data_IF_708987819386
#
_entry.id   IF_708987819386
#
_cell.length_a   1.000
_cell.length_b   1.000
_cell.length_c   1.000
_cell.angle_alpha   90.00
_cell.angle_beta   90.00
_cell.angle_gamma   90.00
#
_symmetry.space_group_name_H-M   'P 1'
#
loop_
_entity.id
_entity.type
_entity.pdbx_description
1 polymer ?
#
# COMPACT_ATOMS: atom_id res chain seq x y z
N UNK A 1 -5.73 15.79 -12.36
CA UNK A 1 -5.42 13.95 -13.06
C UNK A 1 -6.97 14.26 -11.83
N UNK A 2 -7.96 13.16 -12.16
CA UNK A 2 -9.06 12.47 -11.20
C UNK A 2 -8.32 11.25 -10.53
N UNK A 3 -7.80 11.19 -9.15
CA UNK A 3 -7.29 9.76 -8.34
C UNK A 3 -8.25 8.94 -7.42
N UNK A 4 -8.50 8.29 -7.36
CA UNK A 4 -8.64 7.16 -6.63
C UNK A 4 -7.66 6.85 -5.58
N UNK A 5 -8.33 6.00 -4.21
CA UNK A 5 -7.44 6.07 -3.20
C UNK A 5 -7.78 5.27 -1.95
N UNK A 6 -7.92 4.13 -2.30
CA UNK A 6 -8.07 3.07 -1.23
C UNK A 6 -7.05 3.14 0.07
N UNK A 7 -7.97 2.89 0.88
CA UNK A 7 -6.74 2.84 2.32
C UNK A 7 -6.22 4.30 2.63
N UNK A 8 -7.21 5.78 2.14
CA UNK A 8 -7.22 6.62 2.08
C UNK A 8 -6.48 7.09 3.98
N UNK A 9 -6.76 6.45 5.14
CA UNK A 9 -6.48 6.81 6.30
C UNK A 9 -5.46 6.44 6.61
N UNK A 10 -5.19 4.83 6.36
CA UNK A 10 -4.09 4.33 6.33
C UNK A 10 -2.66 5.73 5.85
N UNK A 11 -1.16 4.98 6.99
CA UNK A 11 -0.07 5.84 6.55
C UNK A 11 0.42 6.04 5.20
N UNK A 12 0.76 4.95 4.20
CA UNK A 12 0.90 5.95 3.19
C UNK A 12 0.13 6.67 2.61
N UNK A 13 -1.27 6.02 2.37
CA UNK A 13 -2.24 6.90 1.67
C UNK A 13 -2.72 8.35 2.56
N UNK A 14 -2.51 8.37 3.48
CA UNK A 14 -3.32 9.57 4.04
C UNK A 14 -1.44 10.66 3.80
N UNK A 15 -0.63 10.45 4.16
CA UNK A 15 0.43 10.66 3.17
C UNK A 15 0.75 11.45 2.06
N UNK A 16 0.39 10.40 0.81
CA UNK A 16 0.24 10.55 -0.19
C UNK A 16 -1.04 11.82 -0.60
N UNK A 17 -2.21 11.40 -0.13
CA UNK A 17 -3.19 12.80 -0.34
C UNK A 17 -2.56 13.83 0.31
N UNK A 18 -2.42 13.55 1.45
CA UNK A 18 -2.19 15.63 2.58
C UNK A 18 -0.57 15.88 1.75
N UNK A 19 0.28 15.66 0.73
CA UNK A 19 1.76 16.13 0.39
C UNK A 19 1.75 16.41 -0.30
N UNK A 20 1.00 15.18 -1.61
CA UNK A 20 1.52 15.18 -2.93
C UNK A 20 0.44 15.18 -3.91
N UNK A 21 -0.79 14.58 -3.37
CA UNK A 21 -2.21 14.86 -4.26
C UNK A 21 -2.72 16.33 -4.37
N UNK A 22 -2.51 17.31 -3.91
CA UNK A 22 -3.35 18.63 -3.10
C UNK A 22 -3.20 19.34 -4.87
N UNK A 23 -2.97 19.21 -6.04
CA UNK A 23 -3.32 19.62 -7.31
C UNK A 23 -4.36 18.98 -8.09
N UNK A 24 -4.30 17.72 -7.56
CA UNK A 24 -5.70 16.22 -8.26
C UNK A 24 -7.18 16.70 -7.54
N UNK A 25 -7.77 16.45 -8.44
CA UNK A 25 -9.26 15.97 -7.91
C UNK A 25 -8.86 14.37 -7.32
N UNK A 26 -9.21 14.45 -5.57
CA UNK A 26 -9.26 13.24 -5.01
C UNK A 26 -10.25 12.73 -4.61
N UNK A 27 -10.99 11.52 -5.05
CA UNK A 27 -11.24 10.65 -3.99
C UNK A 27 -10.83 9.85 -3.46
N UNK A 28 -11.20 9.90 -2.09
CA UNK A 28 -10.42 9.28 -0.98
C UNK A 28 -11.34 8.14 -0.48
N UNK A 29 -11.83 6.60 -0.40
CA UNK A 29 -12.02 5.64 -0.23
C UNK A 29 -11.37 4.91 1.36
N UNK A 30 -12.76 5.22 2.29
CA UNK A 30 -12.44 5.13 3.83
C UNK A 30 -14.00 4.21 4.66
N UNK A 31 -13.28 3.65 5.36
CA UNK A 31 -14.51 3.18 6.38
C UNK A 31 -14.82 3.97 7.24
N UNK A 32 -14.18 4.97 7.92
CA UNK A 32 -14.04 5.86 8.51
C UNK A 32 -14.40 6.97 8.12
N UNK A 33 -15.05 8.26 9.13
CA UNK A 33 -14.58 9.68 8.30
C UNK A 33 -13.24 10.26 9.04
N UNK A 34 -12.95 10.77 7.84
CA UNK A 34 -11.51 11.64 8.19
C UNK A 34 -11.48 13.08 7.94
N UNK A 35 -10.65 13.81 8.35
CA UNK A 35 -10.42 15.05 7.91
C UNK A 35 -9.58 15.73 6.91
N UNK A 36 -10.32 15.56 5.57
CA UNK A 36 -9.02 15.29 4.55
C UNK A 36 -9.10 17.05 4.09
N UNK A 37 -7.88 17.60 2.92
CA UNK A 37 -8.32 18.92 2.32
C UNK A 37 -9.15 19.14 1.63
N UNK A 38 -9.45 20.31 1.69
CA UNK A 38 -10.73 20.62 0.68
C UNK A 38 -10.88 20.05 -0.88
N UNK A 39 -9.79 20.02 -1.30
CA UNK A 39 -10.21 19.44 -3.00
C UNK A 39 -9.84 17.71 -2.74
N UNK A 40 -9.99 17.18 -1.48
CA UNK A 40 -10.81 15.80 -1.40
C UNK A 40 -11.62 15.68 -1.15
N UNK A 41 -12.68 14.36 -1.76
CA UNK A 41 -14.13 13.94 -1.43
C UNK A 41 -13.75 12.59 -0.90
N UNK A 42 -14.50 12.54 0.48
CA UNK A 42 -13.83 11.47 0.98
C UNK A 42 -15.58 10.66 0.72
N UNK A 43 -15.53 9.02 0.16
CA UNK A 43 -16.28 8.28 -0.46
C UNK A 43 -16.52 7.45 1.73
N UNK A 44 -17.07 7.63 1.91
CA UNK A 44 -17.61 6.40 3.42
C UNK A 44 -18.09 5.14 2.68
N UNK A 45 -17.39 4.09 2.40
CA UNK A 45 -17.36 2.52 1.85
C UNK A 45 -17.58 1.84 3.53
N UNK A 46 -18.64 0.64 3.38
CA UNK A 46 -18.72 -0.57 3.71
C UNK A 46 -18.14 -1.97 3.02
N UNK A 47 -17.01 -2.06 3.06
CA UNK A 47 -16.58 -3.27 2.21
C UNK A 47 -17.08 -4.21 2.59
N UNK A 48 -18.48 -4.97 3.56
CA UNK A 48 -19.05 -5.98 3.64
C UNK A 48 -20.22 -5.49 2.72
N UNK A 49 -20.52 -4.41 1.83
CA UNK A 49 -21.83 -4.51 1.43
C UNK A 49 -21.97 -4.26 -0.14
N UNK A 50 -22.51 -4.12 -1.05
CA UNK A 50 -22.50 -3.50 -2.57
C UNK A 50 -21.94 -2.43 -2.64
N UNK A 51 -20.83 -2.00 -2.90
CA UNK A 51 -20.63 -0.69 -3.51
C UNK A 51 -20.12 -0.28 -4.91
N UNK A 52 -19.98 0.43 -5.46
CA UNK A 52 -19.14 0.90 -7.03
C UNK A 52 -18.18 1.84 -6.92
N UNK A 53 -17.33 1.80 -7.63
CA UNK A 53 -16.21 2.77 -7.67
C UNK A 53 -16.56 3.61 -8.83
N UNK A 54 -15.78 5.23 -8.75
CA UNK A 54 -16.06 6.26 -9.84
C UNK A 54 -15.02 6.14 -10.41
N UNK A 55 -15.21 6.38 -11.85
CA UNK A 55 -13.83 6.36 -12.36
C UNK A 55 -13.14 7.32 -12.32
N UNK A 56 -11.44 7.00 -12.48
CA UNK A 56 -10.90 8.06 -12.02
C UNK A 56 -9.36 7.06 -13.27
N UNK A 57 -8.72 8.68 -13.41
CA UNK A 57 -7.26 8.30 -14.38
C UNK A 57 -6.27 7.37 -13.65
N UNK A 58 -6.24 6.97 -12.47
CA UNK A 58 -5.32 6.52 -11.95
C UNK A 58 -6.21 6.09 -10.17
N UNK A 59 -5.78 4.87 -10.24
CA UNK A 59 -6.24 4.16 -8.76
C UNK A 59 -4.79 3.50 -7.69
N UNK A 60 -4.47 4.19 -6.65
CA UNK A 60 -3.89 4.06 -5.45
C UNK A 60 -4.72 2.94 -4.09
N UNK A 61 -3.94 1.75 -4.08
CA UNK A 61 -4.57 0.84 -3.71
C UNK A 61 -3.25 0.51 -2.38
N UNK A 62 -3.82 1.74 -1.28
CA UNK A 62 -2.81 1.41 -0.08
C UNK A 62 -3.71 0.90 1.38
N UNK A 63 -4.20 -0.28 0.82
CA UNK A 63 -4.65 -1.04 1.96
C UNK A 63 -3.77 -1.95 2.80
N UNK A 64 -4.01 -2.58 4.03
CA UNK A 64 -3.15 -3.49 4.96
C UNK A 64 -4.03 -3.23 6.20
N UNK A 65 -3.95 -4.88 6.52
CA UNK A 65 -4.33 -4.66 8.09
C UNK A 65 -3.41 -4.79 9.14
N UNK A 66 -3.78 -3.99 9.49
CA UNK A 66 -2.74 -3.76 11.05
C UNK A 66 -2.08 -4.72 11.70
N UNK A 67 -0.76 -4.98 11.66
CA UNK A 67 -0.20 -6.08 12.06
C UNK A 67 0.85 -5.58 13.13
N UNK A 68 0.79 -6.42 14.20
CA UNK A 68 2.30 -6.42 14.94
C UNK A 68 3.64 -7.12 14.47
N UNK A 69 4.24 -6.77 14.94
CA UNK A 69 6.26 -7.09 14.70
C UNK A 69 6.19 -8.83 13.98
N UNK A 70 5.67 -9.39 15.66
CA UNK A 70 5.66 -10.77 15.51
C UNK A 70 4.97 -11.11 14.54
N UNK A 71 3.47 -10.52 14.17
CA UNK A 71 2.72 -11.16 13.17
C UNK A 71 3.31 -11.39 11.60
N UNK A 72 4.40 -10.41 11.49
CA UNK A 72 5.22 -10.45 10.58
C UNK A 72 5.76 -11.74 10.33
N UNK A 73 6.76 -12.32 11.28
CA UNK A 73 7.36 -13.59 11.68
C UNK A 73 6.73 -14.74 11.53
N UNK A 74 5.76 -14.71 12.23
CA UNK A 74 4.85 -16.00 12.78
C UNK A 74 3.43 -15.04 12.68
N UNK A 75 2.67 -15.23 12.21
CA UNK A 75 0.83 -15.17 11.81
C UNK A 75 0.72 -15.84 12.85
N UNK A 76 -0.30 -15.38 13.63
CA UNK A 76 -1.29 -16.14 14.66
C UNK A 76 -2.40 -16.54 13.55
N UNK A 77 -2.92 -17.75 13.96
CA UNK A 77 -3.95 -18.95 12.66
C UNK A 77 -4.95 -17.76 13.46
N UNK A 78 -5.33 -16.86 14.17
CA UNK A 78 -6.61 -16.29 14.32
C UNK A 78 -6.56 -15.05 13.99
N UNK A 79 -5.39 -14.28 12.81
CA UNK A 79 -5.00 -13.29 12.31
C UNK A 79 -5.41 -12.92 11.08
N UNK A 80 -5.05 -14.85 10.47
CA UNK A 80 -4.54 -14.97 9.15
C UNK A 80 -5.96 -14.63 8.45
N UNK A 81 -6.55 -15.06 8.49
CA UNK A 81 -8.61 -14.73 7.47
C UNK A 81 -8.95 -13.13 7.53
N UNK A 82 -8.39 -12.74 8.45
CA UNK A 82 -8.47 -11.25 8.52
C UNK A 82 -7.65 -10.40 7.68
N UNK A 83 -6.12 -10.72 7.83
CA UNK A 83 -5.17 -10.20 7.14
C UNK A 83 -5.47 -10.65 5.35
N UNK A 84 -6.29 -12.16 5.37
CA UNK A 84 -5.68 -12.39 3.94
C UNK A 84 -7.06 -11.84 3.06
N UNK A 85 -8.25 -11.57 3.89
CA UNK A 85 -9.29 -10.41 3.63
C UNK A 85 -9.22 -9.65 2.95
N UNK A 86 -7.78 -8.62 3.93
CA UNK A 86 -7.82 -7.30 3.53
C UNK A 86 -6.89 -7.13 2.40
N UNK A 87 -5.57 -7.99 2.71
CA UNK A 87 -4.23 -7.71 1.94
C UNK A 87 -4.14 -8.38 0.54
N UNK A 88 -5.14 -9.39 0.44
CA UNK A 88 -5.73 -10.28 -0.92
C UNK A 88 -6.99 -10.16 -1.41
N UNK A 89 -8.14 -10.46 -0.80
CA UNK A 89 -9.32 -10.15 -1.21
C UNK A 89 -9.67 -8.85 -1.55
N UNK A 90 -9.62 -7.79 -0.80
CA UNK A 90 -10.45 -6.78 -0.84
C UNK A 90 -9.51 -5.92 -1.62
N UNK A 91 -8.49 -6.37 -1.79
CA UNK A 91 -6.95 -5.74 -2.98
C UNK A 91 -7.61 -6.00 -4.24
N UNK A 92 -7.72 -7.38 -4.40
CA UNK A 92 -8.15 -8.00 -5.87
C UNK A 92 -9.66 -7.76 -6.06
N UNK A 93 -10.33 -8.12 -5.72
CA UNK A 93 -11.97 -6.95 -5.04
C UNK A 93 -11.78 -5.71 -6.22
N UNK A 94 -10.91 -4.85 -5.70
CA UNK A 94 -11.19 -3.04 -5.90
C UNK A 94 -10.19 -2.91 -7.44
N UNK A 95 -9.34 -3.98 -7.61
CA UNK A 95 -8.46 -3.76 -8.66
C UNK A 95 -9.74 -4.26 -9.99
N UNK A 96 -10.55 -5.30 -9.57
CA UNK A 96 -11.70 -5.73 -10.75
C UNK A 96 -12.66 -4.75 -11.18
N UNK A 97 -12.88 -4.30 -9.69
CA UNK A 97 -14.15 -2.84 -9.85
C UNK A 97 -13.17 -1.70 -10.63
N UNK A 98 -12.56 -1.38 -10.72
CA UNK A 98 -11.32 -0.28 -10.97
C UNK A 98 -11.27 -0.67 -12.50
N UNK A 99 -11.10 -1.67 -13.14
CA UNK A 99 -11.18 -1.86 -14.53
C UNK A 99 -12.17 -2.06 -15.00
N UNK A 100 -13.74 -2.57 -14.41
CA UNK A 100 -15.42 -2.43 -14.61
C UNK A 100 -15.68 -0.76 -15.06
N UNK A 101 -14.98 -0.08 -14.07
CA UNK A 101 -15.53 1.47 -14.44
C UNK A 101 -14.20 1.99 -15.37
N UNK A 102 -13.52 1.59 -15.75
CA UNK A 102 -12.78 2.06 -16.67
C UNK A 102 -11.12 2.71 -16.74
N UNK A 103 -10.74 2.07 -15.12
CA UNK A 103 -9.64 2.64 -14.58
C UNK A 103 -8.64 1.89 -15.30
N UNK A 104 -7.31 2.73 -15.91
CA UNK A 104 -6.22 1.63 -16.86
C UNK A 104 -5.13 1.51 -16.27
N UNK A 105 -4.50 2.08 -15.15
CA UNK A 105 -3.43 2.53 -14.10
C UNK A 105 -3.84 2.38 -12.39
N UNK A 106 -3.11 1.35 -11.89
CA UNK A 106 -2.83 1.54 -10.55
C UNK A 106 -1.30 1.06 -10.07
N UNK A 107 -1.75 1.52 -8.75
CA UNK A 107 -0.52 1.44 -8.00
C UNK A 107 -0.61 0.73 -6.85
N UNK A 108 -0.13 -0.02 -6.27
CA UNK A 108 -0.41 -1.55 -4.99
C UNK A 108 1.18 -1.49 -4.19
N UNK A 109 0.51 -1.62 -3.28
CA UNK A 109 1.53 -1.51 -1.71
C UNK A 109 1.39 -3.13 -1.04
N UNK A 110 2.73 -3.66 -1.54
CA UNK A 110 3.19 -4.80 -1.05
C UNK A 110 3.88 -4.90 0.24
N UNK A 111 4.81 -5.68 -0.32
CA UNK A 111 5.96 -5.80 0.72
C UNK A 111 7.23 -6.02 0.16
N UNK A 112 8.42 -5.72 0.81
CA UNK A 112 9.68 -6.27 0.52
C UNK A 112 9.95 -7.96 0.76
N UNK A 113 10.66 -8.61 -0.07
CA UNK A 113 10.31 -9.70 -0.29
C UNK A 113 8.89 -11.46 -0.39
N UNK A 114 8.16 -9.98 -1.06
CA UNK A 114 6.85 -11.06 -1.19
C UNK A 114 7.02 -11.84 -2.27
N UNK A 115 6.65 -13.30 -1.94
CA UNK A 115 6.79 -14.55 -2.82
C UNK A 115 5.84 -15.36 -2.67
N UNK A 116 4.84 -15.59 -3.73
CA UNK A 116 4.29 -16.63 -3.43
C UNK A 116 4.42 -17.78 -2.91
N UNK A 117 6.02 -18.44 -3.05
CA UNK A 117 6.26 -19.63 -2.73
C UNK A 117 6.75 -19.75 -1.09
N UNK A 118 6.54 -18.33 -0.28
CA UNK A 118 6.80 -17.74 0.46
C UNK A 118 6.93 -19.12 1.72
N UNK A 119 7.52 -19.66 2.68
CA UNK A 119 7.00 -20.29 3.41
C UNK A 119 6.21 -19.49 5.19
N UNK A 120 6.92 -17.66 4.92
CA UNK A 120 6.55 -17.01 5.56
C UNK A 120 4.84 -16.90 5.44
N UNK A 121 3.76 -16.60 5.69
CA UNK A 121 2.64 -16.83 5.54
C UNK A 121 2.16 -15.32 5.20
N UNK A 122 2.82 -14.31 5.95
CA UNK A 122 2.32 -12.64 5.25
C UNK A 122 3.27 -12.43 3.91
N UNK A 123 4.38 -12.99 3.57
CA UNK A 123 4.97 -12.78 2.59
C UNK A 123 4.50 -13.77 1.20
N UNK A 124 4.11 -14.78 1.72
CA UNK A 124 3.66 -15.73 1.02
C UNK A 124 1.87 -14.80 0.38
N UNK A 125 1.23 -14.11 1.29
CA UNK A 125 -0.16 -13.95 0.50
C UNK A 125 0.06 -12.23 -0.05
N UNK A 126 1.32 -11.66 0.30
CA UNK A 126 1.58 -10.61 -0.82
C UNK A 126 2.00 -11.39 -2.12
N UNK A 127 2.91 -12.29 -1.82
CA UNK A 127 3.34 -12.50 -3.12
C UNK A 127 1.67 -12.84 -4.19
N UNK A 128 0.89 -13.92 -3.61
CA UNK A 128 -0.32 -14.22 -4.51
C UNK A 128 -1.10 -12.99 -5.36
N UNK A 129 -1.21 -12.00 -4.17
CA UNK A 129 -1.86 -10.53 -4.51
C UNK A 129 -1.34 -10.48 -5.52
N UNK A 130 0.31 -9.94 -5.67
CA UNK A 130 1.05 -9.54 -7.10
C UNK A 130 0.63 -10.66 -8.07
N UNK A 131 0.81 -11.55 -7.95
CA UNK A 131 0.80 -12.22 -9.21
C UNK A 131 -0.41 -12.58 -9.53
N UNK A 132 -1.74 -12.52 -8.69
CA UNK A 132 -3.03 -12.36 -9.36
C UNK A 132 -3.17 -10.72 -9.76
N UNK A 133 -2.70 -9.25 -9.25
CA UNK A 133 -3.11 -8.40 -9.89
C UNK A 133 -2.56 -8.04 -10.78
N UNK A 134 -1.33 -8.90 -11.60
CA UNK A 134 -0.59 -9.08 -13.02
C UNK A 134 -1.12 -10.05 -14.02
N UNK A 135 -2.38 -10.52 -13.33
CA UNK A 135 -3.15 -11.27 -14.31
C UNK A 135 -4.23 -10.44 -14.88
N UNK A 136 -4.74 -9.21 -14.15
CA UNK A 136 -5.48 -8.25 -14.82
C UNK A 136 -4.92 -6.88 -16.00
N UNK A 137 -6.06 -6.90 -16.58
CA UNK A 137 -5.67 -6.23 -17.80
C UNK A 137 -5.36 -4.86 -18.14
N UNK A 138 -4.63 -4.15 -17.06
CA UNK A 138 -4.23 -2.97 -16.64
C UNK A 138 -3.22 -2.45 -17.94
N UNK A 139 -3.46 -0.75 -18.48
CA UNK A 139 -2.09 -0.49 -19.01
C UNK A 139 -0.99 -0.27 -18.09
N UNK A 140 -0.82 0.01 -16.73
CA UNK A 140 0.24 0.20 -15.50
C UNK A 140 -0.48 -0.28 -14.71
N UNK A 141 0.65 -0.95 -13.53
CA UNK A 141 0.75 -1.72 -12.88
C UNK A 141 2.36 -1.33 -11.94
N UNK A 142 1.87 -0.57 -11.02
CA UNK A 142 2.99 -0.16 -10.06
C UNK A 142 3.30 -1.39 -8.77
N UNK A 143 4.08 -2.27 -8.45
CA UNK A 143 4.03 -2.71 -7.22
C UNK A 143 5.05 -2.11 -6.48
N UNK A 144 4.82 -1.22 -5.38
CA UNK A 144 5.46 -0.91 -4.43
C UNK A 144 5.41 -1.84 -3.34
N UNK A 145 7.13 -2.32 -3.39
CA UNK A 145 7.39 -3.10 -2.03
C UNK A 145 8.00 -2.35 -0.99
N UNK A 146 7.92 -2.07 0.09
CA UNK A 146 8.35 -0.87 0.86
C UNK A 146 8.87 -2.08 2.05
N UNK A 147 10.10 -2.17 3.04
CA UNK A 147 10.11 -3.28 4.22
C UNK A 147 9.18 -1.71 4.93
N UNK A 148 9.86 -1.60 6.34
CA UNK A 148 8.71 -1.41 7.35
C UNK A 148 8.73 0.44 7.40
N UNK A 149 7.30 0.92 7.00
CA UNK A 149 7.07 2.05 6.92
C UNK A 149 7.30 3.14 7.83
N UNK A 150 7.85 3.85 8.13
CA UNK A 150 8.12 5.24 9.07
C UNK A 150 7.13 6.33 9.47
N UNK A 151 6.57 7.04 9.91
CA UNK A 151 6.04 8.45 9.96
C UNK A 151 4.80 8.21 11.19
N UNK A 152 3.95 9.16 11.57
CA UNK A 152 3.34 9.40 12.43
C UNK A 152 1.91 8.36 12.20
N UNK A 153 1.46 7.66 13.09
CA UNK A 153 0.34 7.42 13.09
C UNK A 153 -0.56 7.79 14.09
N UNK A 154 -1.98 7.62 13.25
CA UNK A 154 -2.88 8.57 14.69
C UNK A 154 -2.83 6.94 16.09
N UNK A 155 -2.66 5.77 15.19
CA UNK A 155 -2.81 4.64 16.55
C UNK A 155 -1.25 4.80 17.35
N UNK A 156 -1.00 4.73 17.87
CA UNK A 156 -0.15 4.89 19.06
C UNK A 156 0.51 3.70 18.58
N UNK A 157 1.64 3.38 18.51
CA UNK A 157 2.52 2.19 17.83
C UNK A 157 2.96 1.66 19.00
N UNK A 158 2.82 0.48 19.11
CA UNK A 158 3.37 -0.50 20.35
C UNK A 158 4.58 -0.26 20.92
N UNK A 159 5.32 -0.24 21.77
CA UNK A 159 6.24 0.13 22.29
C UNK A 159 7.40 -0.89 22.13
N UNK A 160 7.02 -2.33 21.36
CA UNK A 160 7.87 -3.29 20.64
C UNK A 160 7.95 -2.45 19.40
N UNK A 161 7.14 -1.87 18.37
CA UNK A 161 7.83 -1.30 17.47
C UNK A 161 8.49 -0.31 17.12
N UNK A 162 8.31 0.54 18.58
CA UNK A 162 9.54 2.08 18.42
C UNK A 162 10.71 1.25 18.83
N UNK A 163 11.12 0.15 19.63
CA UNK A 163 11.91 -0.13 19.89
C UNK A 163 12.55 -0.66 18.79
N UNK A 164 11.80 -1.75 17.65
CA UNK A 164 12.27 -2.30 16.79
C UNK A 164 12.85 -1.10 15.64
N UNK A 165 11.98 0.17 15.61
CA UNK A 165 12.69 1.05 15.05
C UNK A 165 13.80 1.63 15.24
N UNK A 166 14.23 1.41 16.57
CA UNK A 166 15.40 2.48 16.53
C UNK A 166 16.56 1.31 16.56
N UNK A 167 16.05 -0.04 16.71
CA UNK A 167 17.12 -1.02 15.86
C UNK A 167 17.57 -1.38 14.72
N UNK A 168 16.84 -1.26 14.18
CA UNK A 168 16.57 -1.52 12.65
C UNK A 168 17.27 -0.23 12.04
N UNK A 169 16.92 1.22 12.56
CA UNK A 169 18.10 2.12 12.20
C UNK A 169 19.31 2.31 12.74
N UNK A 170 19.59 1.73 13.91
CA UNK A 170 20.82 1.71 14.33
C UNK A 170 21.46 0.75 13.66
N UNK A 171 21.35 -0.63 13.22
CA UNK A 171 21.81 -1.26 12.31
C UNK A 171 21.44 -1.51 10.75
N UNK A 172 20.77 -0.86 10.39
CA UNK A 172 20.52 -0.42 8.99
C UNK A 172 21.26 0.10 8.50
N UNK A 173 22.42 0.73 9.17
CA UNK A 173 23.36 1.83 8.68
C UNK A 173 24.81 0.53 8.20
N UNK A 174 24.60 -0.60 8.91
CA UNK A 174 25.70 -1.44 8.99
C UNK A 174 25.61 -2.61 8.41
N UNK A 175 24.19 -3.11 7.40
CA UNK A 175 24.00 -3.66 6.76
C UNK A 175 24.12 -3.93 5.33
N UNK A 176 25.08 -5.49 5.14
CA UNK A 176 25.76 -5.82 4.22
C UNK A 176 25.02 -5.54 2.79
N UNK A 177 25.10 -4.78 1.75
CA UNK A 177 24.44 -4.44 0.41
C UNK A 177 23.16 -5.43 0.14
N UNK A 178 23.24 -6.39 0.35
CA UNK A 178 22.11 -7.64 -0.38
C UNK A 178 21.57 -7.05 0.49
N UNK A 179 21.41 -6.71 2.11
CA UNK A 179 20.30 -6.55 3.27
C UNK A 179 19.48 -4.74 2.89
N UNK A 180 20.25 -4.35 2.15
CA UNK A 180 19.84 -2.57 2.04
C UNK A 180 18.17 -2.43 1.64
N UNK A 181 17.38 -3.49 1.17
CA UNK A 181 16.11 -3.32 1.03
C UNK A 181 15.19 -3.77 2.26
N UNK A 182 15.40 -3.63 3.38
CA UNK A 182 15.47 -3.91 4.85
C UNK A 182 15.07 -2.88 5.34
N UNK A 183 15.98 -1.88 4.94
CA UNK A 183 15.96 -0.08 5.74
C UNK A 183 14.79 0.56 5.52
N UNK A 184 14.14 0.30 6.93
CA UNK A 184 12.59 1.34 6.86
C UNK A 184 13.00 2.62 5.90
N UNK A 185 11.68 2.50 5.73
CA UNK A 185 11.21 3.37 4.50
C UNK A 185 10.08 4.61 5.46
N UNK A 186 10.55 6.24 4.67
CA UNK A 186 9.49 7.00 5.44
C UNK A 186 8.52 6.99 4.12
N UNK A 187 7.06 6.92 5.16
CA UNK A 187 5.64 7.23 4.40
C UNK A 187 5.81 8.32 3.39
N UNK A 188 6.75 9.29 3.76
CA UNK A 188 6.74 10.66 2.78
C UNK A 188 7.33 10.16 1.51
N UNK A 189 8.51 9.53 1.81
CA UNK A 189 9.35 9.12 0.17
C UNK A 189 8.53 7.67 -0.42
N UNK A 190 8.15 7.29 0.27
CA UNK A 190 7.42 6.04 -0.55
C UNK A 190 6.20 6.21 -1.27
N UNK A 191 5.45 8.27 -0.34
CA UNK A 191 4.38 8.69 -1.38
C UNK A 191 4.87 9.62 -2.70
N UNK A 192 5.89 10.08 -2.31
CA UNK A 192 6.58 10.65 -3.42
C UNK A 192 7.21 9.56 -4.39
N UNK A 193 7.46 8.63 -4.21
CA UNK A 193 7.60 7.94 -5.40
C UNK A 193 6.28 7.19 -5.86
N UNK A 194 5.37 6.78 -5.51
CA UNK A 194 4.07 6.49 -5.91
C UNK A 194 3.38 7.53 -6.62
N UNK A 195 3.94 8.71 -6.39
CA UNK A 195 3.26 9.79 -7.21
C UNK A 195 4.43 10.04 -8.65
N UNK A 196 5.39 10.00 -8.69
CA UNK A 196 6.08 9.86 -9.49
C UNK A 196 6.21 8.56 -10.95
N UNK A 197 5.47 7.36 -10.22
CA UNK A 197 5.63 6.50 -11.04
C UNK A 197 3.88 5.87 -11.49
N UNK A 198 3.37 6.71 -11.00
CA UNK A 198 1.93 6.91 -10.99
C UNK A 198 1.82 7.85 -12.42
N UNK A 199 2.37 8.74 -12.48
CA UNK A 199 2.41 10.08 -13.94
C UNK A 199 3.73 10.18 -15.09
N UNK A 200 4.48 9.18 -14.57
CA UNK A 200 5.27 8.67 -15.81
C UNK A 200 4.39 7.98 -17.05
N UNK A 201 5.22 8.15 -18.27
CA UNK A 201 4.57 7.60 -19.58
C UNK A 201 4.77 6.05 -19.12
N UNK A 202 5.44 5.21 -18.65
CA UNK A 202 5.75 3.62 -19.07
C UNK A 202 4.34 3.07 -18.48
N UNK A 203 4.84 2.08 -18.97
CA UNK A 203 2.83 0.76 -19.12
C UNK A 203 3.74 -0.21 -18.56
N UNK A 204 2.95 -1.49 -18.69
CA UNK A 204 2.99 -2.89 -17.71
C UNK A 204 3.25 -2.93 -16.70
N UNK A 205 3.84 -3.87 -16.28
CA UNK A 205 4.35 -3.96 -14.71
C UNK A 205 5.60 -3.58 -14.32
N UNK A 206 5.57 -2.67 -13.15
CA UNK A 206 7.14 -2.11 -12.23
C UNK A 206 6.83 -2.82 -11.15
N UNK A 207 8.11 -3.06 -10.41
CA UNK A 207 8.53 -3.38 -9.27
C UNK A 207 9.21 -2.04 -8.72
N UNK A 208 8.75 -1.80 -7.14
CA UNK A 208 9.69 -0.79 -7.14
C UNK A 208 9.92 -1.17 -5.40
N UNK A 209 11.33 -1.15 -5.06
CA UNK A 209 11.58 -1.45 -4.14
C UNK A 209 12.41 -0.33 -3.15
N UNK A 210 13.58 -0.12 -1.94
CA UNK A 210 13.84 0.74 -1.11
C UNK A 210 14.82 1.00 -2.24
N UNK A 211 15.78 0.48 -2.92
CA UNK A 211 16.96 1.00 -3.67
C UNK A 211 15.79 2.38 -4.59
N UNK A 212 14.91 2.28 -4.81
CA UNK A 212 14.06 3.38 -5.99
C UNK A 212 13.38 4.58 -5.42
N UNK A 213 13.42 3.82 -4.00
CA UNK A 213 13.00 4.80 -3.31
C UNK A 213 13.95 6.20 -2.76
N UNK A 214 14.09 7.11 -3.49
CA UNK A 214 15.43 8.40 -3.82
C UNK A 214 14.86 9.24 -3.20
#
# INVERSE_FOLDING_TARGET
MKILVAGSTALAGKTLITDFLQEHEVIAISRRPFKFPNNVKQELIDFNKDFSLKPADHFFICLGYPLELLDLIYMRDKIKPKFEEVDFGLVIKLAKMALDVGIKDISVISSVMADKNSLNHYLKIKGEMEEEIKKLSFNKINIFRPSHLLGERENKIGLDVQIFEKVTNIFGQVLPSQLKDFKNVEARTLAKNMVTEAFNNKTGVSYFSHKDFN
#
